data_IF_754056199324
#
_entry.id   IF_754056199324
#
_cell.length_a   1.000
_cell.length_b   1.000
_cell.length_c   1.000
_cell.angle_alpha   90.00
_cell.angle_beta   90.00
_cell.angle_gamma   90.00
#
_symmetry.space_group_name_H-M   'P 1'
#
loop_
_entity.id
_entity.type
_entity.pdbx_description
1 polymer ?
#
# COMPACT_ATOMS: atom_id res chain seq x y z
N UNK A 1 17.48 -4.33 11.52
CA UNK A 1 16.73 -4.97 12.35
C UNK A 1 14.66 -4.32 12.27
N UNK A 2 14.33 -5.92 12.17
CA UNK A 2 12.77 -4.97 12.27
C UNK A 2 12.53 -5.68 13.97
N UNK A 3 13.18 -6.56 14.78
CA UNK A 3 13.07 -6.83 16.30
C UNK A 3 12.55 -5.73 16.65
N UNK A 4 12.36 -4.64 16.71
CA UNK A 4 12.36 -3.56 17.08
C UNK A 4 10.56 -2.78 17.21
N UNK A 5 10.09 -3.05 16.06
CA UNK A 5 8.71 -2.60 15.73
C UNK A 5 7.60 -4.17 16.52
N UNK A 6 7.12 -3.46 17.40
CA UNK A 6 5.55 -4.46 18.09
C UNK A 6 4.43 -4.36 16.86
N UNK A 7 4.56 -3.41 16.68
CA UNK A 7 3.57 -3.10 15.45
C UNK A 7 3.14 -2.87 14.09
N UNK A 8 2.03 -3.95 12.59
CA UNK A 8 3.11 -3.76 11.64
C UNK A 8 2.49 -1.99 11.16
N UNK A 9 1.57 -1.32 11.90
CA UNK A 9 1.21 0.01 11.38
C UNK A 9 2.46 0.64 11.56
N UNK A 10 3.48 0.34 12.47
CA UNK A 10 5.00 0.95 12.61
C UNK A 10 5.52 0.64 10.79
N UNK A 11 5.48 -0.90 10.52
CA UNK A 11 6.51 -1.05 9.09
C UNK A 11 5.55 -0.05 8.01
N UNK A 12 4.23 -0.11 7.93
CA UNK A 12 3.67 0.46 7.14
C UNK A 12 3.88 2.33 7.06
N UNK A 13 4.19 2.51 8.08
CA UNK A 13 4.42 4.25 8.58
C UNK A 13 5.77 4.10 8.11
N UNK A 14 6.86 3.19 8.56
CA UNK A 14 8.12 3.19 7.93
C UNK A 14 8.21 3.54 6.50
N UNK A 15 7.29 2.90 5.63
CA UNK A 15 7.54 2.51 4.52
C UNK A 15 6.95 3.87 4.20
N UNK A 16 6.61 4.92 4.62
CA UNK A 16 5.62 5.96 4.14
C UNK A 16 4.61 5.37 3.33
N UNK A 17 3.96 4.18 3.67
CA UNK A 17 2.36 4.05 2.91
C UNK A 17 1.43 4.37 3.63
N UNK A 18 1.72 5.28 4.69
CA UNK A 18 -0.17 5.74 5.32
C UNK A 18 -0.19 7.01 4.22
N UNK A 19 -1.89 7.03 4.39
CA UNK A 19 -2.27 8.38 3.67
C UNK A 19 -2.11 9.61 4.21
N UNK A 20 -1.87 10.33 3.68
CA UNK A 20 -1.89 12.42 3.87
C UNK A 20 -2.67 13.10 3.06
N UNK A 21 -3.03 13.95 3.76
CA UNK A 21 -3.97 14.70 2.85
C UNK A 21 -3.13 16.35 3.39
N UNK A 22 -3.17 16.52 1.87
CA UNK A 22 -2.36 18.45 1.91
C UNK A 22 -3.69 19.32 1.56
N UNK A 23 -3.97 20.15 2.68
CA UNK A 23 -4.38 21.16 3.05
C UNK A 23 -4.42 22.07 3.74
N UNK A 24 -4.74 23.18 3.58
CA UNK A 24 -4.46 24.37 3.90
C UNK A 24 -5.32 25.92 3.92
N UNK A 25 -6.15 26.18 4.99
CA UNK A 25 -7.35 27.13 5.31
C UNK A 25 -8.68 26.29 5.13
N UNK A 26 -9.31 26.76 4.07
CA UNK A 26 -10.47 26.34 3.81
C UNK A 26 -10.46 25.21 2.32
N UNK A 27 -9.16 25.10 1.93
CA UNK A 27 -8.63 23.94 0.94
C UNK A 27 -8.62 22.83 1.85
N UNK A 28 -9.43 21.30 1.19
CA UNK A 28 -9.26 20.36 1.33
C UNK A 28 -8.32 19.68 0.25
N UNK A 29 -6.92 18.72 0.40
CA UNK A 29 -6.62 18.15 -0.83
C UNK A 29 -7.20 16.56 -0.81
N UNK A 30 -6.66 16.35 -2.41
CA UNK A 30 -7.03 14.73 -1.91
C UNK A 30 -5.90 13.90 -1.21
N UNK A 31 -6.59 12.86 -0.58
CA UNK A 31 -5.85 11.79 0.01
C UNK A 31 -4.65 11.08 -0.74
N UNK A 32 -3.76 11.14 -0.59
CA UNK A 32 -2.24 10.52 -1.23
C UNK A 32 -1.22 9.35 -0.23
N UNK A 33 -1.08 8.75 -0.69
CA UNK A 33 0.25 7.74 -0.46
C UNK A 33 1.15 9.08 0.41
N UNK A 34 1.94 9.22 1.46
CA UNK A 34 2.96 9.81 1.89
C UNK A 34 4.23 9.61 1.51
N UNK A 35 4.67 8.29 0.54
CA UNK A 35 5.86 8.32 -0.09
C UNK A 35 7.22 8.44 1.18
N UNK A 36 7.33 9.47 1.58
CA UNK A 36 8.50 10.04 2.75
C UNK A 36 8.87 9.02 3.22
N UNK A 37 8.88 7.67 3.52
CA UNK A 37 9.57 6.82 3.91
C UNK A 37 10.29 6.22 3.35
N UNK A 38 10.97 4.61 3.77
CA UNK A 38 11.91 3.93 3.38
C UNK A 38 11.33 3.59 2.17
N UNK A 39 11.95 3.86 0.97
CA UNK A 39 12.42 3.59 -0.76
C UNK A 39 12.59 1.88 -0.50
N UNK A 40 13.69 1.97 -0.08
CA UNK A 40 14.07 0.15 -0.19
C UNK A 40 12.93 -0.98 0.38
N UNK A 41 12.48 -0.02 1.54
CA UNK A 41 11.34 -0.89 2.10
C UNK A 41 9.72 -1.98 1.59
N UNK A 42 9.65 -0.04 0.82
CA UNK A 42 8.32 -0.63 -0.19
C UNK A 42 8.96 -1.11 -1.18
N UNK A 43 9.78 -1.25 -1.79
CA UNK A 43 10.55 -2.11 -3.41
C UNK A 43 10.21 -3.41 -2.71
N UNK A 44 11.14 -3.88 -1.37
CA UNK A 44 10.89 -4.87 -1.47
C UNK A 44 9.66 -5.93 -0.68
N UNK A 45 8.46 -5.25 0.40
CA UNK A 45 7.04 -5.37 0.32
C UNK A 45 6.26 -5.55 -1.49
N UNK A 46 6.81 -4.33 -1.86
CA UNK A 46 6.08 -5.04 -3.38
C UNK A 46 6.44 -6.08 -4.24
N UNK A 47 7.79 -6.41 -3.97
CA UNK A 47 8.15 -7.95 -4.69
C UNK A 47 7.85 -8.57 -3.80
N UNK A 48 7.83 -8.59 -2.60
CA UNK A 48 7.29 -9.68 -1.81
C UNK A 48 5.79 -10.47 -2.04
N UNK A 49 5.05 -8.95 -2.42
CA UNK A 49 3.33 -9.42 -2.47
C UNK A 49 3.13 -10.14 -3.99
N UNK A 50 4.05 -10.16 -5.04
CA UNK A 50 4.35 -10.84 -6.65
C UNK A 50 4.14 -12.38 -5.87
N UNK A 51 4.94 -13.06 -5.21
CA UNK A 51 4.63 -14.57 -4.82
C UNK A 51 3.48 -14.74 -3.87
N UNK A 52 3.44 -14.29 -2.73
CA UNK A 52 2.15 -14.01 -2.69
C UNK A 52 0.85 -13.97 -3.15
N UNK A 53 0.73 -13.35 -4.13
CA UNK A 53 -0.65 -13.41 -5.20
C UNK A 53 -0.85 -14.14 -5.82
N UNK A 54 0.67 -14.85 -6.43
CA UNK A 54 0.37 -16.16 -7.50
C UNK A 54 0.38 -17.23 -6.83
N UNK A 55 0.35 -17.60 -5.39
CA UNK A 55 0.62 -18.94 -4.52
C UNK A 55 -0.41 -19.13 -3.73
N UNK A 56 -1.04 -18.14 -2.83
CA UNK A 56 -2.05 -17.66 -2.07
C UNK A 56 -3.49 -17.30 -2.77
N UNK A 57 -4.32 -18.10 -2.20
CA UNK A 57 -5.69 -17.57 -3.12
C UNK A 57 -6.29 -16.54 -2.62
N UNK A 58 -6.15 -16.43 -1.15
CA UNK A 58 -6.47 -14.77 -0.38
C UNK A 58 -6.14 -13.68 -1.07
N UNK A 59 -4.81 -14.15 -1.26
CA UNK A 59 -3.91 -12.74 -2.16
C UNK A 59 -4.40 -12.62 -3.27
N UNK A 60 -4.69 -13.88 -4.14
CA UNK A 60 -5.16 -13.54 -5.51
C UNK A 60 -6.53 -13.04 -5.74
N UNK A 61 -7.90 -13.84 -4.50
CA UNK A 61 -8.68 -13.03 -4.76
C UNK A 61 -8.84 -11.66 -4.33
N UNK A 62 -8.25 -11.04 -3.17
CA UNK A 62 -8.30 -9.81 -2.61
C UNK A 62 -7.53 -8.84 -3.96
N UNK A 63 -6.77 -8.90 -5.04
CA UNK A 63 -6.36 -8.64 -6.18
C UNK A 63 -7.07 -8.67 -7.01
N UNK A 64 -7.46 -9.54 -7.71
CA UNK A 64 -8.61 -9.54 -8.53
C UNK A 64 -9.99 -8.67 -8.71
N UNK A 65 -10.59 -8.72 -6.87
CA UNK A 65 -11.35 -7.81 -6.30
C UNK A 65 -11.38 -6.45 -6.52
N UNK A 66 -10.28 -6.24 -6.27
CA UNK A 66 -9.62 -4.58 -6.52
C UNK A 66 -9.21 -4.22 -7.77
N UNK A 67 -8.80 -5.36 -8.48
CA UNK A 67 -8.31 -4.97 -10.45
C UNK A 67 -9.87 -5.19 -11.09
N UNK A 68 -11.23 -5.57 -10.64
CA UNK A 68 -12.45 -5.83 -11.16
C UNK A 68 -13.11 -5.43 -10.88
N UNK A 69 -13.21 -4.14 -9.89
CA UNK A 69 -14.51 -3.63 -9.01
C UNK A 69 -15.07 -2.71 -10.12
N UNK A 70 -16.20 -2.84 -9.84
CA UNK A 70 -17.34 -1.31 -10.77
C UNK A 70 -16.94 0.02 -10.43
N UNK A 71 -16.37 0.36 -9.59
CA UNK A 71 -16.03 1.46 -8.78
C UNK A 71 -14.30 1.61 -8.40
N UNK A 72 -14.14 2.81 -9.63
CA UNK A 72 -12.60 2.89 -9.37
C UNK A 72 -11.47 1.45 -9.47
N UNK A 73 -11.88 0.68 -10.54
CA UNK A 73 -10.58 -0.83 -10.43
C UNK A 73 -9.51 -0.10 -10.53
N UNK A 74 -8.76 -0.53 -9.64
CA UNK A 74 -7.41 -0.57 -9.70
C UNK A 74 -6.24 -0.64 -10.68
N UNK A 75 -5.30 -0.44 -11.13
CA UNK A 75 -4.27 -0.96 -12.13
C UNK A 75 -3.81 -2.32 -11.53
N UNK A 76 -3.09 -3.07 -11.85
CA UNK A 76 -2.52 -4.42 -11.47
C UNK A 76 -1.21 -3.93 -10.14
N UNK A 77 -0.64 -2.74 -10.53
CA UNK A 77 0.44 -2.10 -9.74
C UNK A 77 -0.07 -1.28 -8.68
N UNK A 78 -1.44 -0.58 -8.43
CA UNK A 78 -1.88 -0.36 -7.74
C UNK A 78 -2.62 -1.10 -6.58
N UNK A 79 -3.44 -2.57 -7.00
CA UNK A 79 -3.72 -3.41 -6.25
C UNK A 79 -2.60 -3.97 -5.68
N UNK A 80 -1.55 -3.95 -6.03
CA UNK A 80 -0.21 -4.26 -4.88
C UNK A 80 0.37 -4.18 -4.09
N UNK A 81 -0.28 -2.35 -4.32
CA UNK A 81 0.19 -1.34 -2.90
C UNK A 81 -1.32 -1.00 -2.36
N UNK A 82 -2.32 -0.96 -2.45
CA UNK A 82 -3.77 -0.32 -2.07
C UNK A 82 -4.43 -1.26 -0.68
#
# INVERSE_FOLDING_TARGET
>A
SFAHYRDPRQLVKLAGLTLKENSSGQRKGQKHISKRGRKRLRSVLFRAMIPLIRHNKAFRELHEYYTTRSVNPLTGKQSIVA
#
